data_IF_149369691853
#
_entry.id   IF_149369691853
#
_cell.length_a   1.000
_cell.length_b   1.000
_cell.length_c   1.000
_cell.angle_alpha   90.00
_cell.angle_beta   90.00
_cell.angle_gamma   90.00
#
_symmetry.space_group_name_H-M   'P 1'
#
loop_
_entity.id
_entity.type
_entity.pdbx_description
1 polymer ?
#
# COMPACT_ATOMS: atom_id res chain seq x y z
N UNK A 1 -18.84 45.20 39.36
CA UNK A 1 -18.91 44.13 39.58
C UNK A 1 -18.83 43.19 38.10
N UNK A 2 -17.76 42.70 37.84
CA UNK A 2 -17.26 41.90 36.91
C UNK A 2 -17.25 39.96 37.10
N UNK A 3 -18.17 39.75 36.56
CA UNK A 3 -18.37 38.21 36.98
C UNK A 3 -17.35 37.95 35.31
N UNK A 4 -16.16 36.61 35.98
CA UNK A 4 -15.53 36.11 34.73
C UNK A 4 -16.30 34.57 34.87
N UNK A 5 -16.45 34.63 33.55
CA UNK A 5 -16.96 33.19 32.41
C UNK A 5 -16.15 32.41 33.01
N UNK A 6 -16.41 31.38 34.19
CA UNK A 6 -15.74 30.24 33.91
C UNK A 6 -15.80 29.21 32.66
N UNK A 7 -14.26 29.15 32.03
CA UNK A 7 -14.08 28.27 31.24
C UNK A 7 -14.46 26.77 31.14
N UNK A 8 -15.29 26.08 29.83
CA UNK A 8 -15.30 24.76 30.01
C UNK A 8 -14.10 23.93 30.16
N UNK A 9 -13.20 23.42 30.79
CA UNK A 9 -12.05 22.33 30.67
C UNK A 9 -13.17 21.24 30.78
N UNK A 10 -13.43 20.26 29.84
CA UNK A 10 -13.75 18.78 30.33
C UNK A 10 -12.89 18.24 30.87
N UNK A 11 -13.28 17.52 31.20
CA UNK A 11 -12.98 16.66 32.54
C UNK A 11 -12.52 15.38 31.85
N UNK A 12 -10.22 16.16 31.52
CA UNK A 12 -9.83 14.76 31.12
C UNK A 12 -8.85 13.67 32.31
N UNK A 13 -9.97 12.82 31.66
CA UNK A 13 -9.82 11.40 32.53
C UNK A 13 -8.19 11.41 32.21
N UNK A 14 -7.44 11.32 33.44
CA UNK A 14 -6.01 11.01 33.76
C UNK A 14 -6.20 9.34 33.68
N UNK A 15 -5.79 8.87 32.51
CA UNK A 15 -5.14 7.52 32.00
C UNK A 15 -3.70 7.41 33.22
N UNK A 16 -3.98 6.20 33.67
CA UNK A 16 -2.31 6.34 34.38
C UNK A 16 -1.82 4.99 33.88
N UNK A 17 -2.15 4.09 33.12
CA UNK A 17 -2.07 2.69 32.26
C UNK A 17 -2.37 2.32 31.49
N UNK A 18 -1.66 1.78 30.39
CA UNK A 18 -1.55 0.96 29.14
C UNK A 18 -3.17 0.78 28.95
N UNK A 19 -3.57 -0.69 30.27
CA UNK A 19 -4.97 -1.24 30.22
C UNK A 19 -6.04 -0.14 30.33
N UNK A 20 -5.93 1.10 31.27
CA UNK A 20 -7.30 1.86 31.33
C UNK A 20 -7.62 2.94 30.60
N UNK A 21 -6.83 2.66 29.60
CA UNK A 21 -7.11 3.44 28.22
C UNK A 21 -8.47 3.17 26.90
N UNK A 22 -9.31 4.01 27.26
CA UNK A 22 -10.66 3.71 26.14
C UNK A 22 -10.39 3.90 25.25
N UNK A 23 -10.10 2.36 24.29
CA UNK A 23 -9.87 2.50 22.61
C UNK A 23 -10.97 3.09 22.04
N UNK A 24 -12.25 2.35 22.11
CA UNK A 24 -13.33 3.00 21.39
C UNK A 24 -13.63 4.78 21.57
N UNK A 25 -12.86 5.28 23.16
CA UNK A 25 -13.25 6.91 22.71
C UNK A 25 -11.90 7.22 22.14
N UNK A 26 -10.25 6.54 21.81
CA UNK A 26 -9.90 7.11 21.10
C UNK A 26 -9.85 6.83 19.41
N UNK A 27 -10.17 6.03 19.22
CA UNK A 27 -10.66 5.53 17.78
C UNK A 27 -12.14 6.77 17.39
N UNK A 28 -12.97 7.11 17.98
CA UNK A 28 -13.99 7.87 17.84
C UNK A 28 -13.86 9.14 18.08
N UNK A 29 -13.23 9.48 18.62
CA UNK A 29 -12.40 11.05 18.86
C UNK A 29 -11.12 11.98 17.23
N UNK A 30 -10.09 10.27 17.09
CA UNK A 30 -9.24 10.59 16.11
C UNK A 30 -10.45 10.42 14.78
N UNK A 31 -11.25 9.78 14.58
CA UNK A 31 -12.45 9.61 13.51
C UNK A 31 -12.88 10.70 13.14
N UNK A 32 -13.61 11.54 13.94
CA UNK A 32 -14.08 12.96 14.04
C UNK A 32 -13.17 14.00 13.41
N UNK A 33 -12.00 13.80 14.00
CA UNK A 33 -10.98 14.80 13.98
C UNK A 33 -10.48 14.86 12.05
N UNK A 34 -10.17 13.30 11.95
CA UNK A 34 -10.19 12.91 10.38
C UNK A 34 -11.44 13.58 9.29
N UNK A 35 -12.96 13.13 9.81
CA UNK A 35 -14.17 14.05 8.96
C UNK A 35 -13.82 15.11 8.90
N UNK A 36 -13.56 15.81 9.99
CA UNK A 36 -13.31 17.16 9.68
C UNK A 36 -12.36 17.46 8.72
N UNK A 37 -10.93 16.86 9.06
CA UNK A 37 -10.16 17.09 7.53
C UNK A 37 -10.67 16.65 6.28
N UNK A 38 -11.23 15.69 6.34
CA UNK A 38 -11.56 15.31 4.88
C UNK A 38 -12.85 16.53 4.50
N UNK A 39 -13.78 17.16 5.50
CA UNK A 39 -14.56 18.28 5.04
C UNK A 39 -13.93 19.17 4.99
N UNK A 40 -12.80 19.54 5.05
CA UNK A 40 -11.57 21.07 5.09
C UNK A 40 -11.02 20.82 3.80
N UNK A 41 -10.82 19.69 3.00
CA UNK A 41 -9.55 19.35 2.13
C UNK A 41 -11.05 19.55 1.09
N UNK A 42 -11.63 18.91 1.10
CA UNK A 42 -12.95 18.59 -0.13
C UNK A 42 -13.40 20.18 -0.27
N UNK A 43 -13.90 21.74 0.63
CA UNK A 43 -13.73 22.48 0.66
C UNK A 43 -12.67 23.43 0.23
N UNK A 44 -11.50 23.08 0.12
CA UNK A 44 -10.28 23.54 -0.59
C UNK A 44 -9.50 24.48 0.24
N UNK A 45 -9.68 24.20 1.67
CA UNK A 45 -9.64 24.86 2.96
C UNK A 45 -8.25 24.24 3.46
N UNK A 46 -7.02 24.77 2.57
CA UNK A 46 -5.67 24.15 3.00
C UNK A 46 -5.33 24.67 4.60
N UNK A 47 -4.84 25.68 4.97
CA UNK A 47 -4.90 26.34 6.04
C UNK A 47 -5.75 25.68 7.14
N UNK A 48 -7.07 25.10 7.14
CA UNK A 48 -7.75 24.34 8.04
C UNK A 48 -7.41 22.73 7.53
N UNK A 49 -7.12 21.93 6.83
CA UNK A 49 -6.56 20.83 6.84
C UNK A 49 -5.16 21.17 7.61
N UNK A 50 -4.22 22.16 7.69
CA UNK A 50 -2.56 22.20 8.31
C UNK A 50 -3.18 22.23 9.95
N UNK A 51 -4.14 23.50 10.16
CA UNK A 51 -4.41 23.00 11.69
C UNK A 51 -5.20 22.01 12.37
N UNK A 52 -5.70 21.42 11.40
CA UNK A 52 -6.39 20.08 12.23
C UNK A 52 -5.25 19.06 12.35
N UNK A 53 -4.62 18.82 10.70
CA UNK A 53 -3.60 17.72 11.03
C UNK A 53 -2.37 18.35 12.09
N UNK A 54 -2.11 19.62 12.62
CA UNK A 54 -1.44 20.01 13.65
C UNK A 54 -2.06 19.53 14.70
N UNK A 55 -3.48 19.95 15.06
CA UNK A 55 -4.04 19.22 16.60
C UNK A 55 -3.93 17.75 16.74
N UNK A 56 -4.91 17.08 15.56
CA UNK A 56 -4.64 15.76 15.75
C UNK A 56 -3.12 15.30 16.07
N UNK A 57 -2.26 15.32 15.73
CA UNK A 57 -0.39 15.22 16.08
C UNK A 57 -0.30 15.72 17.35
N UNK A 58 -0.81 16.11 17.90
CA UNK A 58 -0.47 17.13 19.14
C UNK A 58 -1.49 15.97 20.29
N UNK A 59 -2.47 15.49 19.89
CA UNK A 59 -3.64 14.55 20.82
C UNK A 59 -3.22 13.43 21.22
N UNK A 60 -3.39 13.10 22.75
CA UNK A 60 -2.98 12.00 23.51
C UNK A 60 -3.97 10.99 22.48
N UNK A 61 -4.87 10.98 21.83
CA UNK A 61 -5.57 9.81 21.63
C UNK A 61 -5.17 9.27 20.67
N UNK A 62 -4.30 10.21 19.37
CA UNK A 62 -4.03 9.69 18.32
C UNK A 62 -2.42 9.14 18.74
N UNK A 63 -1.65 9.34 19.51
CA UNK A 63 -0.60 9.19 19.84
C UNK A 63 -0.81 7.44 20.65
N UNK A 64 -1.50 7.63 21.55
CA UNK A 64 -2.25 6.11 22.06
C UNK A 64 -2.39 5.40 21.09
N UNK A 65 -2.94 5.50 19.44
CA UNK A 65 -3.15 4.57 18.70
C UNK A 65 -1.95 4.55 18.09
N UNK A 66 -1.63 5.50 17.84
CA UNK A 66 0.01 5.16 16.79
C UNK A 66 0.91 4.35 17.55
N UNK A 67 0.78 4.27 18.95
CA UNK A 67 1.62 3.37 19.81
C UNK A 67 1.16 1.82 19.97
N UNK A 68 -0.38 1.88 19.89
CA UNK A 68 -0.89 0.73 19.37
C UNK A 68 -0.61 -0.07 18.05
N UNK A 69 -0.76 0.98 17.61
CA UNK A 69 -0.59 0.04 15.98
C UNK A 69 0.48 -0.49 15.76
N UNK A 70 1.89 0.08 16.43
CA UNK A 70 3.06 -0.42 16.22
C UNK A 70 3.74 -1.49 17.38
N UNK A 71 2.50 -1.80 18.48
CA UNK A 71 2.84 -2.52 19.67
C UNK A 71 2.25 -4.16 19.50
N UNK A 72 0.72 -4.04 18.57
CA UNK A 72 -0.09 -4.99 18.11
C UNK A 72 0.05 -5.87 17.19
N UNK A 73 1.25 -5.51 15.95
CA UNK A 73 1.78 -6.30 15.11
C UNK A 73 2.97 -7.12 14.93
N UNK A 74 2.76 -8.63 13.93
CA UNK A 74 4.21 -8.99 14.32
C UNK A 74 6.02 -8.31 14.45
N UNK A 75 5.21 -7.08 13.57
CA UNK A 75 7.02 -6.09 13.71
C UNK A 75 7.19 -5.48 15.02
N UNK A 76 6.51 -5.91 16.24
CA UNK A 76 6.77 -4.95 17.13
C UNK A 76 7.84 -5.89 18.02
N UNK A 77 8.23 -7.27 17.62
CA UNK A 77 9.41 -7.95 17.81
C UNK A 77 10.63 -7.95 17.20
N UNK A 78 10.74 -6.79 16.40
CA UNK A 78 11.41 -6.54 15.43
C UNK A 78 12.05 -4.98 15.70
N UNK A 79 13.48 -5.05 16.66
CA UNK A 79 13.87 -3.97 16.71
C UNK A 79 14.40 -2.90 15.42
N UNK A 80 14.74 -1.68 15.99
CA UNK A 80 15.97 -0.78 14.78
C UNK A 80 17.39 -0.96 15.20
N UNK A 81 17.86 -0.04 14.84
CA UNK A 81 19.18 0.19 15.26
C UNK A 81 19.47 0.34 16.88
N UNK A 82 18.36 0.99 17.51
CA UNK A 82 18.30 0.97 19.10
C UNK A 82 18.40 -0.12 19.82
N UNK A 83 17.84 -1.24 19.10
CA UNK A 83 17.80 -2.43 19.90
C UNK A 83 16.76 -2.58 20.64
N UNK A 84 15.80 -1.40 20.66
CA UNK A 84 14.92 -1.11 22.14
C UNK A 84 13.06 -1.92 21.76
N UNK A 85 12.88 -2.82 22.37
CA UNK A 85 10.84 -2.87 21.71
C UNK A 85 10.28 -2.46 23.31
N UNK A 86 8.72 -1.97 22.80
CA UNK A 86 8.03 -1.59 23.52
C UNK A 86 7.39 -2.79 24.15
N UNK A 87 7.72 -3.75 24.85
CA UNK A 87 7.04 -5.22 25.17
C UNK A 87 5.87 -5.34 26.65
N UNK A 88 6.28 -4.35 27.44
CA UNK A 88 5.47 -4.17 28.47
C UNK A 88 4.45 -2.91 28.82
N UNK A 89 3.01 -2.93 29.27
CA UNK A 89 2.11 -2.43 29.21
C UNK A 89 2.72 -0.90 29.58
N UNK A 90 3.62 -0.71 30.57
CA UNK A 90 4.27 0.42 31.11
C UNK A 90 5.06 0.91 30.06
N UNK A 91 6.16 0.44 29.23
CA UNK A 91 6.79 0.43 28.09
C UNK A 91 5.38 1.37 26.96
N UNK A 92 4.67 0.74 26.55
CA UNK A 92 3.94 1.30 25.49
C UNK A 92 3.18 2.53 26.39
N UNK A 93 3.04 2.30 27.22
CA UNK A 93 2.07 3.47 28.16
C UNK A 93 3.10 4.70 27.84
N UNK A 94 3.94 4.79 28.30
CA UNK A 94 5.63 5.54 28.53
C UNK A 94 6.40 6.22 26.97
N UNK A 95 5.54 5.30 26.20
CA UNK A 95 5.47 5.44 24.71
C UNK A 95 5.09 6.70 23.99
N UNK A 96 4.02 6.94 24.42
CA UNK A 96 3.07 7.62 24.50
C UNK A 96 3.41 9.50 24.27
N UNK A 97 3.68 9.40 25.99
CA UNK A 97 4.75 10.77 26.17
C UNK A 97 5.46 11.15 25.51
N UNK A 98 6.45 10.32 24.82
CA UNK A 98 7.77 10.70 24.04
C UNK A 98 7.52 11.05 22.29
N UNK A 99 6.62 10.60 21.96
CA UNK A 99 6.01 11.17 21.15
C UNK A 99 5.57 12.75 20.58
N UNK A 100 6.58 13.19 20.71
CA UNK A 100 6.70 14.86 20.61
C UNK A 100 7.82 15.48 19.20
N UNK A 101 6.89 16.37 18.67
CA UNK A 101 7.63 17.07 17.35
C UNK A 101 8.80 17.60 18.13
N UNK A 102 9.12 18.53 19.20
CA UNK A 102 10.03 19.25 19.44
C UNK A 102 11.14 18.52 19.98
N UNK A 103 12.18 18.61 19.40
CA UNK A 103 13.61 17.93 19.79
C UNK A 103 13.39 16.26 19.33
N UNK A 104 12.46 16.20 18.64
CA UNK A 104 12.81 14.89 18.01
C UNK A 104 13.83 14.59 16.37
N UNK A 105 14.94 14.04 16.23
CA UNK A 105 15.37 13.11 16.18
C UNK A 105 15.36 11.77 15.49
N UNK A 106 15.02 11.41 13.70
CA UNK A 106 14.81 10.21 13.39
C UNK A 106 16.52 9.75 13.79
N UNK A 107 16.12 8.08 13.42
CA UNK A 107 17.62 7.51 13.65
C UNK A 107 17.79 6.90 12.67
N UNK A 108 18.81 6.26 12.46
CA UNK A 108 18.76 5.62 10.39
C UNK A 108 18.65 4.29 10.85
N UNK A 109 17.55 4.08 10.00
CA UNK A 109 17.20 2.69 9.42
C UNK A 109 18.44 1.54 9.30
N UNK A 110 17.55 0.07 10.29
CA UNK A 110 18.42 -0.81 10.16
C UNK A 110 18.45 -1.58 9.48
N UNK A 111 19.13 -1.56 7.79
CA UNK A 111 19.24 -2.23 6.70
C UNK A 111 19.21 -3.71 6.53
N UNK A 112 18.39 -4.57 6.45
CA UNK A 112 18.33 -6.28 6.36
C UNK A 112 17.93 -6.51 4.79
N UNK A 113 18.82 -7.67 4.43
CA UNK A 113 18.40 -8.27 2.99
C UNK A 113 17.24 -8.98 2.72
N UNK A 114 16.37 -9.09 2.13
CA UNK A 114 15.26 -10.17 2.53
C UNK A 114 15.47 -10.92 0.66
N UNK A 115 15.30 -12.25 0.99
CA UNK A 115 15.75 -13.08 -1.04
C UNK A 115 13.59 -12.83 -1.82
N UNK A 116 13.94 -12.09 -2.83
CA UNK A 116 12.87 -12.37 -3.49
C UNK A 116 12.77 -13.32 -3.86
N UNK A 117 11.79 -13.96 -4.57
CA UNK A 117 10.92 -14.76 -4.97
C UNK A 117 12.30 -15.08 -6.73
N UNK A 118 13.12 -14.48 -7.13
CA UNK A 118 13.22 -14.53 -8.12
C UNK A 118 15.02 -14.31 -8.22
N UNK A 119 14.84 -14.59 -6.30
CA UNK A 119 16.72 -14.69 -6.09
C UNK A 119 17.59 -13.37 -5.88
N UNK A 120 16.88 -12.53 -6.36
CA UNK A 120 17.31 -11.26 -6.07
C UNK A 120 17.01 -10.64 -4.57
N UNK A 121 18.31 -9.75 -4.12
CA UNK A 121 17.75 -9.07 -2.63
C UNK A 121 16.73 -7.85 -2.69
N UNK A 122 15.81 -7.84 -2.01
CA UNK A 122 14.85 -7.07 -1.57
C UNK A 122 15.74 -5.92 -0.11
N UNK A 123 16.29 -5.17 -0.16
CA UNK A 123 16.89 -4.13 1.05
C UNK A 123 15.39 -4.00 2.14
N UNK A 124 15.40 -3.73 2.81
CA UNK A 124 14.63 -3.52 4.03
C UNK A 124 14.60 -2.12 5.20
N UNK A 125 14.72 -1.35 5.43
CA UNK A 125 14.95 -0.71 6.22
C UNK A 125 14.12 -0.66 7.66
N UNK A 126 14.18 -1.09 8.77
CA UNK A 126 13.59 -1.47 9.96
C UNK A 126 13.93 0.26 10.70
N UNK A 127 12.64 0.73 10.67
CA UNK A 127 12.98 2.00 11.68
C UNK A 127 13.19 1.54 13.19
N UNK A 128 13.25 2.48 14.34
CA UNK A 128 12.77 2.33 15.66
C UNK A 128 11.87 2.00 15.80
N UNK A 129 11.52 1.77 16.69
CA UNK A 129 10.00 1.66 17.56
C UNK A 129 9.04 3.09 17.72
N UNK A 130 10.21 3.93 18.08
CA UNK A 130 9.63 5.41 18.18
C UNK A 130 9.50 6.40 16.71
N UNK A 131 10.30 6.29 15.71
CA UNK A 131 10.19 6.35 14.52
C UNK A 131 9.07 5.26 13.68
N UNK A 132 8.75 4.63 13.84
CA UNK A 132 7.75 3.87 13.45
C UNK A 132 6.41 4.22 14.20
N UNK A 133 6.47 4.81 15.24
CA UNK A 133 5.18 5.17 15.69
C UNK A 133 4.84 6.63 15.20
N UNK A 134 5.93 7.83 15.06
CA UNK A 134 5.81 9.02 14.76
C UNK A 134 4.92 8.67 13.59
N UNK A 135 5.86 8.11 12.36
CA UNK A 135 4.94 7.78 11.49
C UNK A 135 3.91 7.28 11.37
N UNK A 136 3.40 6.74 12.26
CA UNK A 136 2.06 6.24 12.16
C UNK A 136 1.70 7.13 13.00
N UNK A 137 1.56 7.88 13.84
CA UNK A 137 1.10 9.31 14.11
C UNK A 137 0.56 10.58 12.73
N UNK A 138 1.67 10.66 11.97
CA UNK A 138 1.66 11.21 11.25
C UNK A 138 0.93 10.60 10.16
N UNK A 139 0.96 9.24 10.11
CA UNK A 139 -0.22 8.81 8.99
C UNK A 139 -1.05 8.72 9.12
N UNK A 140 -1.51 9.06 10.42
CA UNK A 140 -2.80 9.43 10.87
C UNK A 140 -3.79 10.84 10.70
N UNK A 141 -2.85 11.57 10.18
CA UNK A 141 -3.37 12.90 9.59
C UNK A 141 -3.17 12.97 8.41
N UNK A 142 -2.09 11.88 7.65
CA UNK A 142 -2.31 12.10 6.20
C UNK A 142 -3.06 11.38 5.29
N UNK A 143 -3.45 10.69 6.43
CA UNK A 143 -4.73 9.40 5.26
C UNK A 143 -6.03 9.89 4.98
N UNK A 144 -6.68 11.25 5.89
CA UNK A 144 -7.44 11.88 5.55
C UNK A 144 -7.61 12.05 4.38
N UNK A 145 -6.44 12.97 3.35
CA UNK A 145 -6.10 14.06 2.66
C UNK A 145 -5.79 12.76 1.43
N UNK A 146 -4.64 11.77 1.66
CA UNK A 146 -4.60 10.41 0.81
C UNK A 146 -5.83 10.08 0.21
N UNK A 147 -6.33 9.65 0.96
CA UNK A 147 -7.67 8.92 0.65
C UNK A 147 -8.66 10.03 -0.43
N UNK A 148 -9.10 11.09 -0.12
CA UNK A 148 -9.54 12.36 -0.74
C UNK A 148 -9.36 12.87 -2.01
N UNK A 149 -7.73 12.44 -2.23
CA UNK A 149 -6.96 12.95 -3.63
C UNK A 149 -6.72 11.73 -4.49
N UNK A 150 -6.78 10.41 -3.92
CA UNK A 150 -6.27 9.18 -4.37
C UNK A 150 -7.49 8.90 -6.07
N UNK A 151 -6.49 8.22 -6.95
CA UNK A 151 -7.37 7.71 -7.89
C UNK A 151 -9.08 6.43 -7.63
N UNK A 152 -9.70 6.88 -7.98
CA UNK A 152 -10.63 5.92 -7.78
C UNK A 152 -10.24 4.57 -7.74
N UNK A 153 -9.32 3.93 -8.81
CA UNK A 153 -8.84 2.88 -9.49
C UNK A 153 -7.69 2.62 -8.89
N UNK A 154 -6.80 3.03 -8.17
CA UNK A 154 -6.19 2.69 -7.28
C UNK A 154 -6.47 1.89 -5.90
N UNK A 155 -6.08 0.82 -6.07
CA UNK A 155 -6.19 -0.31 -4.44
C UNK A 155 -5.37 -0.58 -3.38
N UNK A 156 -4.41 -0.77 -4.01
CA UNK A 156 -2.63 -0.97 -3.38
C UNK A 156 -2.56 -0.08 -2.05
N UNK A 157 -2.20 -0.63 -0.61
CA UNK A 157 -2.07 0.03 0.51
C UNK A 157 -3.34 1.11 1.35
N UNK A 158 -4.48 0.76 0.63
CA UNK A 158 -5.69 1.65 0.85
C UNK A 158 -6.17 1.23 2.06
N UNK A 159 -7.09 1.59 2.30
CA UNK A 159 -8.10 1.02 3.94
C UNK A 159 -8.71 0.54 3.17
N UNK A 160 -9.67 -0.19 3.23
CA UNK A 160 -10.93 -1.38 3.29
C UNK A 160 -11.04 -1.51 1.37
N UNK A 161 -9.37 -1.81 1.11
CA UNK A 161 -9.29 -2.29 -0.76
C UNK A 161 -8.14 -3.18 -0.80
N UNK A 162 -8.41 -3.98 -1.45
CA UNK A 162 -8.03 -5.49 -1.66
C UNK A 162 -7.78 -5.79 -2.98
N UNK A 163 -6.83 -6.89 -3.33
CA UNK A 163 -6.56 -7.09 -4.66
C UNK A 163 -7.81 -7.63 -5.48
N UNK A 164 -8.70 -8.37 -4.21
CA UNK A 164 -9.73 -8.27 -5.38
C UNK A 164 -10.79 -7.28 -5.67
N UNK A 165 -10.88 -6.22 -5.44
CA UNK A 165 -11.63 -5.47 -5.15
C UNK A 165 -10.87 -4.57 -7.37
N UNK A 166 -9.33 -5.12 -7.11
CA UNK A 166 -8.80 -4.83 -8.25
C UNK A 166 -8.80 -5.87 -9.37
N UNK A 167 -8.74 -6.94 -8.92
CA UNK A 167 -9.71 -7.83 -10.04
C UNK A 167 -10.78 -7.72 -10.32
N UNK A 168 -12.25 -7.16 -9.38
CA UNK A 168 -13.12 -7.19 -10.08
C UNK A 168 -13.28 -6.02 -10.84
N UNK A 169 -12.79 -4.98 -10.62
CA UNK A 169 -12.19 -3.93 -11.80
C UNK A 169 -11.84 -3.92 -12.98
N UNK A 170 -10.95 -5.42 -13.08
CA UNK A 170 -10.51 -5.68 -14.35
C UNK A 170 -11.56 -6.47 -15.45
N UNK A 171 -12.34 -7.17 -14.13
CA UNK A 171 -13.61 -7.98 -14.58
C UNK A 171 -14.59 -6.54 -15.39
N UNK A 172 -15.17 -5.97 -14.61
CA UNK A 172 -16.04 -4.75 -15.02
C UNK A 172 -15.43 -3.91 -16.78
N UNK A 173 -14.25 -3.91 -16.56
CA UNK A 173 -13.69 -3.11 -17.45
C UNK A 173 -13.65 -3.81 -18.83
N UNK A 174 -13.29 -5.39 -18.60
CA UNK A 174 -13.03 -6.03 -19.44
C UNK A 174 -13.92 -7.10 -20.45
N UNK A 175 -15.34 -7.39 -19.40
CA UNK A 175 -15.80 -8.66 -19.51
C UNK A 175 -16.52 -8.70 -20.76
N UNK A 176 -16.93 -7.35 -20.93
CA UNK A 176 -18.29 -7.14 -22.04
C UNK A 176 -17.51 -7.49 -23.43
N UNK A 177 -18.34 -7.50 -24.66
CA UNK A 177 -18.11 -7.41 -26.30
C UNK A 177 -17.65 -6.41 -26.54
N UNK A 178 -18.18 -5.52 -26.14
CA UNK A 178 -17.66 -3.83 -26.23
C UNK A 178 -16.58 -3.56 -25.45
N UNK A 179 -15.69 -4.23 -25.13
CA UNK A 179 -14.70 -4.00 -23.58
C UNK A 179 -13.36 -3.38 -24.67
N UNK A 180 -12.37 -2.70 -24.26
CA UNK A 180 -10.91 -2.78 -24.80
C UNK A 180 -10.54 -4.09 -24.72
N UNK A 181 -9.46 -4.29 -25.80
CA UNK A 181 -8.90 -5.57 -26.45
C UNK A 181 -7.61 -5.70 -25.98
N UNK A 182 -6.61 -4.21 -25.82
CA UNK A 182 -5.59 -3.77 -25.66
C UNK A 182 -4.87 -3.91 -24.26
N UNK A 183 -3.93 -4.12 -23.31
CA UNK A 183 -3.56 -3.75 -22.31
C UNK A 183 -2.43 -3.49 -22.20
N UNK A 184 -1.83 -2.54 -21.56
CA UNK A 184 -0.51 -2.43 -21.36
C UNK A 184 -0.48 -2.78 -19.61
N UNK A 185 0.29 -3.27 -19.23
CA UNK A 185 1.16 -4.03 -18.38
C UNK A 185 2.42 -2.90 -17.88
N UNK A 186 2.28 -1.93 -16.84
CA UNK A 186 2.90 -1.58 -16.13
C UNK A 186 3.45 -1.77 -14.87
N UNK A 187 5.21 -1.83 -14.47
CA UNK A 187 5.62 -1.66 -13.74
C UNK A 187 6.40 -0.97 -13.15
N UNK A 188 6.92 -0.38 -12.30
CA UNK A 188 7.96 0.76 -11.71
C UNK A 188 8.73 -0.15 -11.10
N UNK A 189 9.90 0.66 -12.05
CA UNK A 189 11.67 -0.07 -11.39
C UNK A 189 12.19 0.56 -9.46
N UNK A 190 12.33 -0.34 -8.90
CA UNK A 190 12.46 0.69 -7.87
C UNK A 190 11.63 1.65 -7.14
N UNK A 191 10.41 1.35 -7.40
CA UNK A 191 9.40 2.29 -7.24
C UNK A 191 9.43 3.28 -5.19
N UNK A 192 9.88 2.50 -4.52
CA UNK A 192 10.42 3.25 -3.45
C UNK A 192 11.78 3.38 -2.94
N UNK A 193 12.51 3.07 -3.89
CA UNK A 193 13.93 3.28 -3.83
C UNK A 193 14.50 4.36 -4.43
N UNK A 194 13.54 4.89 -5.48
CA UNK A 194 13.83 6.03 -6.60
C UNK A 194 12.91 7.18 -6.44
N UNK A 195 12.17 7.55 -5.68
CA UNK A 195 11.25 8.61 -5.27
C UNK A 195 11.69 9.90 -5.09
N UNK A 196 11.79 11.08 -5.96
CA UNK A 196 12.42 12.28 -5.59
C UNK A 196 11.66 12.90 -4.45
N UNK A 197 12.82 13.00 -3.84
CA UNK A 197 12.73 13.66 -2.02
C UNK A 197 12.43 15.02 -2.45
N UNK A 198 12.47 15.87 -3.25
CA UNK A 198 12.12 17.20 -3.80
C UNK A 198 10.48 17.11 -4.34
N UNK A 199 10.42 16.54 -4.66
CA UNK A 199 9.01 16.29 -5.40
C UNK A 199 7.70 16.01 -3.68
N UNK A 200 8.47 14.89 -3.30
CA UNK A 200 7.60 14.91 -2.16
C UNK A 200 7.26 15.87 -1.11
N UNK A 201 8.02 16.61 -0.62
CA UNK A 201 9.03 17.68 -0.21
C UNK A 201 7.71 19.42 -0.79
N UNK A 202 7.66 19.24 -1.99
CA UNK A 202 6.81 19.97 -2.50
C UNK A 202 5.13 19.69 -2.30
N UNK A 203 4.67 18.36 -3.08
CA UNK A 203 3.73 18.14 -3.33
C UNK A 203 2.59 17.44 -2.18
N UNK A 204 3.33 16.67 -1.14
CA UNK A 204 3.04 16.03 0.21
C UNK A 204 2.05 17.03 1.11
N UNK A 205 0.95 16.95 1.35
CA UNK A 205 0.25 17.85 2.46
C UNK A 205 0.42 17.56 3.75
N UNK A 206 1.47 17.55 4.68
CA UNK A 206 2.34 17.08 5.66
C UNK A 206 3.29 18.00 6.37
N UNK A 207 3.69 17.95 7.70
CA UNK A 207 4.88 18.70 8.30
C UNK A 207 6.25 18.28 7.05
N UNK A 208 7.02 19.51 6.92
CA UNK A 208 7.55 19.36 5.36
C UNK A 208 8.76 18.94 6.70
N UNK A 209 8.94 19.53 7.96
CA UNK A 209 10.28 18.86 8.78
C UNK A 209 10.37 17.95 9.13
N UNK A 210 9.39 17.04 9.32
CA UNK A 210 9.49 15.81 9.70
C UNK A 210 9.37 14.63 8.51
N UNK A 211 8.79 14.94 7.23
CA UNK A 211 9.06 14.49 6.48
C UNK A 211 10.44 14.61 5.69
N UNK A 212 11.31 15.45 5.37
CA UNK A 212 12.23 16.09 4.88
C UNK A 212 13.34 14.97 6.37
N UNK A 213 13.34 14.85 7.60
CA UNK A 213 13.96 14.64 8.68
C UNK A 213 13.95 13.06 8.34
N UNK A 214 12.65 12.35 7.87
CA UNK A 214 12.69 10.71 7.92
C UNK A 214 13.62 10.48 6.17
N UNK A 215 13.42 11.25 5.19
CA UNK A 215 13.88 11.31 3.90
C UNK A 215 15.74 11.15 3.92
N UNK A 216 16.34 12.10 5.16
CA UNK A 216 17.36 12.00 5.09
C UNK A 216 17.66 11.37 6.42
N UNK A 217 17.48 10.66 7.03
CA UNK A 217 17.79 10.01 8.04
C UNK A 217 19.33 9.05 7.71
N UNK A 218 19.17 8.26 6.63
CA UNK A 218 19.66 7.31 6.09
C UNK A 218 19.79 5.92 6.67
N UNK A 219 20.43 5.16 6.46
CA UNK A 219 20.38 3.87 6.84
C UNK A 219 21.95 3.08 7.50
N UNK A 220 21.38 1.89 8.62
CA UNK A 220 22.80 1.79 8.74
C UNK A 220 22.61 0.06 7.94
N UNK A 221 23.85 -0.45 7.43
CA UNK A 221 24.28 -1.56 7.11
C UNK A 221 25.80 -1.79 7.50
N UNK A 222 25.82 -3.35 7.95
CA UNK A 222 27.18 -3.70 8.14
C UNK A 222 28.01 -3.33 9.20
N UNK A 223 27.33 -2.44 10.51
CA UNK A 223 27.67 -1.11 11.31
C UNK A 223 28.30 -0.23 10.70
N UNK A 224 27.88 0.02 9.42
CA UNK A 224 28.20 1.23 8.81
C UNK A 224 27.17 2.53 8.10
N UNK A 225 27.04 4.08 8.65
CA UNK A 225 26.10 4.68 8.28
C UNK A 225 26.28 5.22 6.44
N UNK A 226 25.10 5.00 5.81
CA UNK A 226 25.16 5.33 4.73
C UNK A 226 23.59 6.37 4.51
N UNK A 227 24.11 7.69 3.85
CA UNK A 227 22.68 8.55 3.67
C UNK A 227 22.24 8.40 2.53
N UNK A 228 20.63 8.77 2.67
CA UNK A 228 20.34 8.19 1.73
C UNK A 228 19.47 9.99 0.98
N UNK A 229 19.23 9.96 -0.43
CA UNK A 229 19.65 10.95 -1.26
C UNK A 229 18.14 10.68 -2.26
N UNK A 230 17.64 9.33 -2.01
CA UNK A 230 16.28 9.49 -3.02
C UNK A 230 15.82 8.36 -2.35
N UNK A 231 14.27 8.17 -2.73
CA UNK A 231 13.36 7.11 -1.68
C UNK A 231 12.75 7.78 -1.05
N UNK A 232 11.99 6.75 -0.56
CA UNK A 232 11.34 6.68 0.67
C UNK A 232 11.41 5.12 1.70
N UNK A 233 12.20 5.29 2.34
CA UNK A 233 12.54 4.16 3.62
C UNK A 233 11.61 3.02 3.24
N UNK A 234 12.43 2.00 2.47
CA UNK A 234 11.10 0.58 2.39
C UNK A 234 11.09 -0.47 3.69
N UNK A 235 10.00 -0.32 4.60
CA UNK A 235 9.53 -0.56 5.68
C UNK A 235 9.18 0.63 6.91
N UNK A 236 9.18 1.94 6.41
CA UNK A 236 8.57 2.73 7.31
C UNK A 236 6.90 2.94 7.11
N UNK A 237 6.05 3.08 8.01
CA UNK A 237 4.45 3.05 7.84
C UNK A 237 3.82 3.34 7.30
N UNK A 238 4.45 4.99 7.24
CA UNK A 238 4.12 5.67 6.35
C UNK A 238 4.21 6.14 4.46
N UNK A 239 5.42 5.45 4.13
CA UNK A 239 6.33 5.20 3.03
C UNK A 239 5.07 4.62 2.05
N UNK A 240 4.14 3.65 1.97
CA UNK A 240 3.16 3.17 1.19
C UNK A 240 2.41 4.33 0.55
N UNK A 241 1.56 4.92 1.64
CA UNK A 241 0.91 6.53 1.57
C UNK A 241 1.77 7.38 0.46
N UNK A 242 3.25 7.41 1.03
CA UNK A 242 3.84 8.49 0.15
C UNK A 242 3.86 7.94 -0.92
N UNK A 243 4.53 6.41 -1.33
CA UNK A 243 4.19 6.00 -2.96
C UNK A 243 2.96 6.64 -3.44
N UNK A 244 2.00 6.04 -3.10
CA UNK A 244 0.42 6.14 -3.53
C UNK A 244 0.35 7.36 -4.13
N UNK A 245 0.41 8.46 -3.01
CA UNK A 245 0.27 9.95 -3.49
C UNK A 245 0.98 10.68 -4.49
N UNK A 246 2.24 9.93 -4.65
CA UNK A 246 3.07 9.99 -5.52
C UNK A 246 2.68 9.81 -7.01
N UNK A 247 1.82 8.80 -7.25
CA UNK A 247 1.36 7.69 -7.83
C UNK A 247 -0.07 8.16 -8.80
N UNK A 248 -0.49 8.62 -7.74
CA UNK A 248 -2.03 9.52 -7.99
C UNK A 248 -1.77 10.96 -8.63
N UNK A 249 -3.03 10.84 -10.04
CA UNK A 249 -3.12 11.67 -10.55
C UNK A 249 -2.64 11.39 -12.11
N UNK A 250 -2.16 9.73 -12.34
CA UNK A 250 -2.16 9.48 -13.49
C UNK A 250 -3.90 8.94 -13.86
N UNK A 251 -4.83 8.31 -13.27
CA UNK A 251 -6.11 8.45 -13.49
C UNK A 251 -6.31 9.88 -14.61
N UNK A 252 -6.19 10.46 -13.58
CA UNK A 252 -6.54 12.02 -13.90
C UNK A 252 -6.01 12.47 -15.20
N UNK A 253 -4.76 12.42 -15.50
CA UNK A 253 -3.94 12.89 -16.66
C UNK A 253 -4.88 11.79 -17.80
N UNK A 254 -4.88 11.05 -17.94
CA UNK A 254 -5.18 10.30 -18.72
C UNK A 254 -7.27 10.22 -18.90
N UNK A 255 -7.57 10.37 -18.06
CA UNK A 255 -8.91 11.08 -18.20
C UNK A 255 -9.16 12.52 -18.89
N UNK A 256 -8.49 13.21 -18.48
CA UNK A 256 -8.32 14.77 -19.42
C UNK A 256 -8.09 14.06 -21.09
N UNK A 257 -7.13 13.91 -21.08
CA UNK A 257 -6.89 13.50 -22.30
C UNK A 257 -7.63 12.29 -23.45
N UNK A 258 -8.06 11.30 -22.45
CA UNK A 258 -9.03 10.11 -23.29
C UNK A 258 -10.49 9.89 -23.09
N UNK A 259 -11.02 11.42 -22.28
CA UNK A 259 -12.92 11.30 -22.68
C UNK A 259 -13.31 11.63 -23.24
N UNK A 260 -15.03 10.46 -22.79
CA UNK A 260 -15.66 10.68 -23.92
C UNK A 260 -16.26 11.70 -24.21
N UNK A 261 -15.78 12.14 -26.00
CA UNK A 261 -16.04 12.97 -26.48
C UNK A 261 -17.81 12.67 -27.49
N UNK A 262 -18.72 13.83 -27.68
CA UNK A 262 -19.43 13.93 -28.53
C UNK A 262 -18.49 14.23 -30.14
N UNK A 263 -18.89 13.76 -31.21
CA UNK A 263 -18.17 14.42 -32.65
C UNK A 263 -19.63 14.90 -32.91
N UNK A 264 -20.52 14.00 -32.97
CA UNK A 264 -22.32 14.48 -33.69
C UNK A 264 -23.04 13.78 -33.18
N UNK A 265 -24.48 14.35 -33.37
CA UNK A 265 -25.43 13.25 -32.77
C UNK A 265 -25.31 12.10 -32.64
N UNK A 266 -24.79 11.21 -33.79
CA UNK A 266 -24.61 10.26 -34.03
C UNK A 266 -23.25 9.32 -33.47
N UNK A 267 -22.12 10.00 -33.92
CA UNK A 267 -20.94 9.91 -33.26
C UNK A 267 -20.43 10.18 -32.04
N UNK A 268 -19.90 8.54 -31.06
CA UNK A 268 -19.06 8.94 -30.18
C UNK A 268 -17.91 8.44 -30.16
N UNK A 269 -16.78 9.81 -29.72
CA UNK A 269 -15.33 8.76 -29.03
C UNK A 269 -15.46 8.47 -27.99
N UNK A 270 -14.84 7.07 -27.91
CA UNK A 270 -14.96 6.84 -26.78
C UNK A 270 -13.74 5.80 -26.71
N UNK A 271 -12.53 5.78 -26.09
CA UNK A 271 -10.82 5.95 -26.39
C UNK A 271 -10.98 4.40 -25.72
N UNK A 272 -11.73 4.19 -24.79
CA UNK A 272 -12.03 2.98 -23.90
C UNK A 272 -10.63 2.97 -22.46
N UNK A 273 -10.11 3.98 -22.63
CA UNK A 273 -8.78 3.84 -21.45
C UNK A 273 -9.30 4.25 -20.28
N UNK A 274 -8.74 2.67 -19.54
CA UNK A 274 -9.02 2.64 -18.59
C UNK A 274 -7.76 2.01 -17.20
N UNK A 275 -7.75 3.13 -16.15
CA UNK A 275 -6.37 2.44 -15.43
C UNK A 275 -6.77 1.75 -14.58
N UNK A 276 -6.18 0.70 -13.68
CA UNK A 276 -6.62 0.12 -12.78
C UNK A 276 -5.08 -0.23 -12.23
N UNK A 277 -4.56 0.07 -10.60
CA UNK A 277 -3.13 0.14 -10.41
C UNK A 277 -3.49 -0.23 -8.94
N UNK A 278 -2.41 -1.33 -8.61
CA UNK A 278 -2.39 -1.87 -7.22
C UNK A 278 -0.65 -1.34 -7.09
N UNK A 279 -0.70 -0.28 -6.02
CA UNK A 279 0.89 0.26 -5.95
C UNK A 279 1.31 0.75 -6.93
N UNK A 280 2.68 -0.39 -7.04
CA UNK A 280 3.60 0.06 -8.93
C UNK A 280 3.31 -0.81 -9.72
N UNK A 281 2.17 -1.76 -9.37
CA UNK A 281 1.93 -2.52 -10.50
C UNK A 281 0.58 -2.02 -10.89
N UNK A 282 0.60 -2.13 -12.20
CA UNK A 282 -0.95 -1.36 -13.07
C UNK A 282 -1.11 -1.80 -14.43
N UNK A 283 -2.32 -1.63 -14.49
CA UNK A 283 -2.57 -1.65 -16.00
C UNK A 283 -3.24 -0.57 -16.55
N UNK A 284 -2.89 -0.54 -17.98
CA UNK A 284 -4.03 0.92 -18.77
C UNK A 284 -4.55 0.23 -20.18
N UNK A 285 -5.81 -0.35 -20.14
CA UNK A 285 -6.84 -0.47 -21.27
C UNK A 285 -6.71 0.33 -22.49
N UNK A 286 -6.80 -0.29 -23.33
CA UNK A 286 -6.82 0.75 -25.10
C UNK A 286 -7.59 0.09 -25.79
N UNK A 287 -8.20 1.02 -26.77
CA UNK A 287 -9.19 0.06 -27.85
C UNK A 287 -8.50 -0.56 -28.94
N UNK A 288 -6.78 0.32 -29.07
CA UNK A 288 -6.01 -0.43 -30.18
C UNK A 288 -4.58 -0.24 -29.70
N UNK A 289 -4.08 -1.06 -30.24
CA UNK A 289 -2.89 -1.25 -29.61
C UNK A 289 -1.43 0.29 -29.75
N UNK A 290 -2.14 0.82 -31.10
CA UNK A 290 -1.29 2.53 -31.12
C UNK A 290 -1.89 3.44 -30.44
N UNK A 291 -2.71 3.11 -29.65
CA UNK A 291 -3.01 3.91 -28.54
C UNK A 291 -2.71 3.83 -27.28
N UNK A 292 -2.06 2.74 -26.70
CA UNK A 292 -1.47 2.18 -25.87
C UNK A 292 0.06 2.58 -26.23
N UNK A 293 0.83 2.56 -27.19
CA UNK A 293 2.00 3.36 -27.55
C UNK A 293 2.11 4.66 -27.91
N UNK A 294 0.91 5.58 -28.14
CA UNK A 294 0.65 6.70 -27.34
C UNK A 294 0.95 7.28 -26.14
N UNK A 295 0.30 6.38 -25.36
CA UNK A 295 -0.19 6.78 -23.62
C UNK A 295 0.89 6.49 -23.19
N UNK A 296 2.35 5.07 -23.31
CA UNK A 296 3.13 4.84 -22.71
C UNK A 296 4.05 5.85 -23.14
N UNK A 297 4.49 7.09 -23.76
CA UNK A 297 5.43 8.48 -23.44
C UNK A 297 5.14 9.17 -22.59
N UNK A 298 3.72 9.39 -22.31
CA UNK A 298 2.99 10.44 -21.27
C UNK A 298 3.06 9.68 -19.67
N UNK A 299 3.10 8.28 -19.43
CA UNK A 299 3.41 7.91 -18.55
C UNK A 299 4.87 7.96 -18.46
N UNK A 300 5.68 7.35 -19.14
CA UNK A 300 7.35 7.84 -18.34
C UNK A 300 7.28 9.08 -18.01
N UNK A 301 6.81 10.24 -19.15
CA UNK A 301 7.13 11.27 -18.67
C UNK A 301 5.91 12.14 -17.14
N UNK A 302 5.09 11.55 -16.73
CA UNK A 302 4.51 11.72 -15.77
C UNK A 302 5.67 11.13 -14.82
N UNK A 303 6.00 10.05 -14.95
CA UNK A 303 7.04 9.25 -13.75
C UNK A 303 8.09 10.01 -13.67
N UNK A 304 9.03 10.42 -14.97
CA UNK A 304 9.79 11.19 -14.79
C UNK A 304 9.98 12.61 -13.98
N UNK A 305 8.86 13.48 -14.19
CA UNK A 305 9.09 14.19 -13.20
C UNK A 305 8.80 14.06 -11.54
N UNK A 306 8.31 12.79 -11.12
CA UNK A 306 8.59 12.18 -9.47
C UNK A 306 10.23 11.30 -9.40
N UNK A 307 11.15 11.73 -10.11
CA UNK A 307 12.15 10.84 -10.21
C UNK A 307 11.85 9.11 -10.37
N UNK A 308 11.14 9.00 -11.29
CA UNK A 308 10.33 7.29 -10.96
C UNK A 308 10.94 6.84 -12.96
N UNK A 309 10.86 5.43 -12.95
CA UNK A 309 11.57 4.67 -14.18
C UNK A 309 10.24 3.82 -14.50
N UNK A 310 9.89 3.99 -15.79
CA UNK A 310 9.06 2.60 -15.87
C UNK A 310 9.90 1.32 -16.03
N UNK A 311 9.46 -0.02 -15.50
CA UNK A 311 10.17 -0.87 -15.75
C UNK A 311 10.06 -1.43 -17.47
N UNK A 312 10.89 -1.10 -18.54
CA UNK A 312 10.94 -1.83 -20.16
C UNK A 312 10.55 -3.06 -19.97
N UNK A 313 10.79 -4.04 -19.19
CA UNK A 313 10.86 -5.52 -19.14
C UNK A 313 10.43 -6.18 -19.41
N UNK A 314 9.19 -5.12 -18.41
CA UNK A 314 7.78 -6.00 -17.58
C UNK A 314 7.27 -5.27 -18.72
N UNK A 315 6.97 -4.02 -18.80
CA UNK A 315 6.01 -3.40 -20.04
C UNK A 315 5.90 -3.74 -21.35
N UNK A 316 4.75 -4.80 -21.11
CA UNK A 316 4.06 -5.61 -22.25
C UNK A 316 2.75 -4.75 -22.48
N UNK A 317 2.41 -4.82 -23.96
CA UNK A 317 1.07 -4.36 -24.76
C UNK A 317 0.58 -5.95 -25.18
N UNK A 318 -0.41 -6.63 -24.41
CA UNK A 318 -0.81 -7.74 -24.67
C UNK A 318 -2.26 -7.57 -25.25
N UNK A 319 -2.43 -8.60 -26.17
CA UNK A 319 -4.09 -8.62 -26.37
C UNK A 319 -4.70 -9.46 -25.63
N UNK A 320 -5.78 -9.03 -25.39
CA UNK A 320 -6.66 -9.89 -24.17
C UNK A 320 -7.47 -11.47 -24.47
N UNK A 321 -7.28 -11.76 -25.49
CA UNK A 321 -7.42 -13.21 -25.97
C UNK A 321 -6.33 -14.41 -25.83
N UNK A 322 -4.95 -13.36 -25.75
CA UNK A 322 -3.44 -13.61 -24.93
C UNK A 322 -3.08 -13.92 -23.81
N UNK A 323 -4.13 -12.87 -22.69
CA UNK A 323 -4.37 -12.77 -21.67
C UNK A 323 -3.01 -12.67 -21.18
N UNK A 324 -2.91 -12.04 -19.76
CA UNK A 324 -1.86 -11.29 -19.19
C UNK A 324 -2.49 -11.81 -17.85
N UNK A 325 -1.30 -11.00 -17.07
CA UNK A 325 -0.84 -11.97 -15.56
C UNK A 325 -1.17 -10.56 -14.75
N UNK A 326 -1.87 -10.60 -13.68
CA UNK A 326 -1.89 -9.01 -12.71
C UNK A 326 -2.22 -9.36 -11.48
N UNK A 327 -1.46 -9.32 -10.71
CA UNK A 327 -1.82 -9.52 -8.95
C UNK A 327 -1.61 -10.94 -8.48
N UNK A 328 -1.07 -11.77 -9.59
CA UNK A 328 -1.21 -13.67 -9.80
C UNK A 328 -2.48 -13.72 -10.00
N UNK A 329 -3.14 -13.41 -10.93
CA UNK A 329 -4.57 -13.74 -11.63
C UNK A 329 -3.75 -13.76 -12.96
N UNK A 330 -4.50 -14.51 -13.84
CA UNK A 330 -4.39 -14.56 -15.36
C UNK A 330 -5.98 -14.40 -15.64
N UNK A 331 -5.59 -13.00 -16.25
CA UNK A 331 -6.64 -12.53 -17.06
C UNK A 331 -7.21 -12.59 -18.71
N UNK A 332 -7.66 -13.43 -19.14
CA UNK A 332 -8.14 -14.11 -20.20
C UNK A 332 -9.54 -14.17 -21.07
N UNK A 333 -9.51 -13.45 -22.01
CA UNK A 333 -10.90 -13.18 -23.07
C UNK A 333 -10.75 -14.62 -23.87
N UNK A 334 -12.03 -15.92 -23.97
CA UNK A 334 -11.62 -16.58 -24.61
C UNK A 334 -12.37 -16.13 -26.21
N UNK A 335 -12.66 -17.56 -27.30
CA UNK A 335 -13.25 -16.83 -28.46
C UNK A 335 -14.33 -17.13 -28.59
N UNK A 336 -15.19 -17.59 -27.50
CA UNK A 336 -16.40 -17.38 -26.90
C UNK A 336 -16.94 -16.09 -25.92
N UNK A 337 -15.91 -15.41 -26.31
CA UNK A 337 -16.39 -13.99 -25.74
C UNK A 337 -16.36 -13.83 -24.18
N UNK A 338 -16.33 -14.95 -23.53
CA UNK A 338 -16.16 -15.02 -22.00
C UNK A 338 -14.65 -14.50 -21.32
N UNK A 339 -14.69 -13.45 -20.78
CA UNK A 339 -13.53 -13.58 -19.85
C UNK A 339 -13.18 -14.20 -18.23
N UNK A 340 -12.57 -15.36 -18.64
CA UNK A 340 -11.95 -16.14 -17.46
C UNK A 340 -10.81 -15.12 -16.49
N UNK A 341 -10.95 -15.16 -15.28
CA UNK A 341 -9.94 -14.48 -14.79
C UNK A 341 -9.52 -15.98 -13.66
N UNK A 342 -8.28 -16.22 -13.71
CA UNK A 342 -7.83 -17.71 -13.19
C UNK A 342 -6.63 -17.56 -12.47
N UNK A 343 -6.58 -18.32 -11.18
CA UNK A 343 -4.76 -18.00 -10.46
C UNK A 343 -3.80 -18.32 -11.40
N UNK A 344 -2.79 -17.59 -11.67
CA UNK A 344 -1.81 -17.50 -13.00
C UNK A 344 -0.94 -19.08 -12.30
N UNK A 345 -0.35 -19.46 -14.12
CA UNK A 345 0.34 -20.31 -13.26
C UNK A 345 1.25 -20.38 -12.89
N UNK A 346 2.34 -19.08 -12.84
CA UNK A 346 3.35 -18.73 -12.13
C UNK A 346 2.71 -18.83 -10.16
N UNK A 347 2.16 -18.19 -9.86
CA UNK A 347 1.10 -18.51 -8.33
C UNK A 347 1.33 -19.72 -8.02
N UNK A 348 0.27 -20.52 -9.14
CA UNK A 348 0.29 -22.15 -8.66
C UNK A 348 1.87 -22.86 -8.81
N UNK A 349 2.23 -22.36 -9.29
CA UNK A 349 4.31 -23.14 -9.03
C UNK A 349 4.75 -22.49 -8.30
N UNK A 350 4.89 -21.44 -7.25
CA UNK A 350 5.12 -20.88 -6.18
C UNK A 350 4.07 -21.49 -4.69
N UNK A 351 2.85 -21.56 -4.69
CA UNK A 351 2.36 -22.65 -3.98
C UNK A 351 2.84 -23.59 -3.60
N UNK A 352 3.04 -24.33 -4.77
CA UNK A 352 2.99 -25.88 -5.04
C UNK A 352 4.76 -25.94 -4.62
N UNK A 353 5.56 -25.27 -4.94
CA UNK A 353 7.34 -25.27 -4.66
C UNK A 353 6.98 -24.74 -2.82
N UNK A 354 6.20 -23.67 -2.04
CA UNK A 354 5.75 -23.70 -0.79
C UNK A 354 5.73 -24.65 -0.11
N UNK A 355 4.25 -25.83 -0.73
CA UNK A 355 3.86 -27.07 -0.14
C UNK A 355 5.38 -28.06 0.04
N UNK A 356 5.69 -28.26 -1.44
CA UNK A 356 7.01 -28.80 -1.17
C UNK A 356 8.16 -28.70 -0.10
N UNK A 357 7.81 -27.64 0.21
CA UNK A 357 9.41 -27.09 0.81
C UNK A 357 9.43 -27.63 2.18
N UNK A 358 8.08 -27.13 2.26
CA UNK A 358 7.66 -27.97 4.15
C UNK A 358 7.84 -28.95 4.61
N UNK A 359 7.23 -29.55 3.07
CA UNK A 359 7.02 -31.79 3.52
C UNK A 359 8.53 -32.07 3.61
N UNK A 360 9.74 -31.36 2.71
CA UNK A 360 10.93 -31.48 2.75
C UNK A 360 12.00 -31.46 3.68
N UNK A 361 11.35 -29.95 4.78
CA UNK A 361 12.17 -30.03 5.54
C UNK A 361 11.39 -30.46 6.72
N UNK A 362 10.59 -31.35 6.83
CA UNK A 362 9.71 -31.84 7.62
C UNK A 362 9.36 -33.38 7.87
N UNK A 363 10.61 -34.35 6.64
CA UNK A 363 10.45 -35.63 6.25
C UNK A 363 10.76 -36.60 7.42
N UNK A 364 11.12 -36.38 8.85
CA UNK A 364 10.87 -36.73 9.76
C UNK A 364 9.81 -36.79 10.53
N UNK A 365 9.16 -35.56 10.46
CA UNK A 365 7.93 -35.15 11.01
C UNK A 365 6.80 -35.95 11.19
N UNK A 366 6.07 -35.79 12.45
CA UNK A 366 4.61 -36.64 12.50
C UNK A 366 4.02 -36.30 11.67
N UNK A 367 3.06 -37.17 11.13
CA UNK A 367 1.95 -36.78 10.16
C UNK A 367 1.29 -35.47 10.44
N UNK A 368 0.75 -35.31 12.10
CA UNK A 368 0.38 -34.12 12.32
C UNK A 368 0.11 -33.00 12.28
N UNK A 369 2.24 -32.96 12.64
CA UNK A 369 2.71 -31.72 12.74
C UNK A 369 2.69 -31.17 11.18
N UNK A 370 2.99 -31.87 10.13
CA UNK A 370 2.69 -31.45 8.99
C UNK A 370 1.62 -30.86 8.60
N UNK A 371 0.67 -31.84 8.55
CA UNK A 371 -0.86 -30.88 8.36
C UNK A 371 -0.69 -29.93 8.96
N UNK A 372 -0.48 -29.79 10.53
CA UNK A 372 -0.88 -28.60 11.04
C UNK A 372 -0.09 -27.08 10.31
N UNK A 373 1.24 -27.18 9.69
CA UNK A 373 2.33 -26.46 9.48
C UNK A 373 1.58 -26.06 7.66
N UNK A 374 1.00 -27.24 6.71
CA UNK A 374 0.57 -26.90 5.75
C UNK A 374 -1.01 -26.25 5.92
N UNK A 375 -1.55 -26.96 6.20
CA UNK A 375 -3.26 -26.04 6.77
C UNK A 375 -3.29 -24.20 6.58
N UNK A 376 -2.30 -23.57 7.11
CA UNK A 376 -2.75 -22.39 7.27
C UNK A 376 -2.17 -21.87 5.70
N UNK A 377 -1.05 -22.62 5.00
CA UNK A 377 -0.64 -22.10 3.69
C UNK A 377 -1.42 -22.10 2.86
N UNK A 378 -2.50 -23.28 3.08
CA UNK A 378 -3.67 -23.86 1.89
C UNK A 378 -4.78 -23.02 2.42
N UNK A 379 -5.13 -22.66 3.21
CA UNK A 379 -6.65 -21.71 3.89
C UNK A 379 -5.96 -20.83 2.82
N UNK A 380 -4.91 -19.59 3.53
CA UNK A 380 -4.36 -18.89 2.97
C UNK A 380 -4.56 -18.27 1.46
N UNK A 381 -3.89 -19.32 0.19
CA UNK A 381 -4.19 -19.46 -0.56
C UNK A 381 -5.20 -19.27 -1.42
N UNK A 382 -6.14 -20.65 -0.54
CA UNK A 382 -7.43 -20.64 -1.39
C UNK A 382 -8.48 -19.45 -1.22
N UNK A 383 -8.59 -18.61 0.60
CA UNK A 383 -8.68 -17.45 0.86
C UNK A 383 -8.76 -16.45 -0.04
N UNK A 384 -7.03 -16.43 -0.95
CA UNK A 384 -6.91 -15.75 -1.86
C UNK A 384 -7.28 -15.59 -3.55
N UNK A 385 -7.44 -16.86 -3.15
CA UNK A 385 -8.36 -17.23 -4.41
C UNK A 385 -9.97 -17.84 -4.73
N UNK A 386 -10.27 -17.77 -4.19
CA UNK A 386 -11.63 -18.13 -3.51
C UNK A 386 -13.28 -17.29 -4.66
N UNK A 387 -13.16 -16.19 -4.87
CA UNK A 387 -13.39 -14.99 -5.32
C UNK A 387 -13.24 -14.93 -6.80
N UNK A 388 -12.36 -16.13 -7.85
CA UNK A 388 -12.10 -16.28 -9.59
C UNK A 388 -11.87 -17.30 -9.86
N UNK A 389 -12.07 -17.69 -11.06
CA UNK A 389 -12.50 -18.77 -11.64
C UNK A 389 -11.45 -19.84 -11.34
N UNK A 390 -11.42 -20.55 -10.22
CA UNK A 390 -10.45 -21.31 -9.45
C UNK A 390 -10.67 -22.73 -9.74
N UNK A 391 -11.81 -23.51 -9.41
CA UNK A 391 -11.73 -24.70 -9.48
C UNK A 391 -11.25 -26.14 -9.70
N UNK A 392 -10.79 -25.52 -11.19
CA UNK A 392 -9.92 -26.66 -12.15
C UNK A 392 -8.19 -26.59 -11.84
N UNK A 393 -8.49 -24.76 -11.29
CA UNK A 393 -6.80 -25.12 -10.83
C UNK A 393 -6.45 -25.68 -9.21
N UNK A 394 -7.57 -25.47 -8.64
CA UNK A 394 -7.34 -26.07 -7.05
C UNK A 394 -7.74 -27.85 -7.66
N UNK A 395 -8.52 -28.49 -7.85
CA UNK A 395 -8.39 -29.81 -8.11
C UNK A 395 -7.01 -30.12 -8.40
N UNK A 396 -6.99 -29.03 -9.60
CA UNK A 396 -4.88 -29.60 -10.01
C UNK A 396 -3.76 -29.61 -9.08
N UNK A 397 -3.93 -28.73 -7.74
CA UNK A 397 -3.55 -28.57 -6.98
C UNK A 397 -3.59 -29.45 -6.01
N UNK A 398 -4.64 -29.77 -5.81
CA UNK A 398 -4.68 -31.11 -5.00
C UNK A 398 -4.55 -32.34 -5.45
N UNK A 399 -4.43 -32.55 -6.69
CA UNK A 399 -3.82 -33.76 -7.24
C UNK A 399 -2.03 -33.37 -7.18
N UNK A 400 -1.73 -32.52 -7.43
CA UNK A 400 -0.35 -32.47 -7.14
C UNK A 400 0.04 -32.20 -5.84
N UNK A 401 -0.46 -32.30 -5.18
CA UNK A 401 -0.25 -32.44 -3.48
C UNK A 401 -0.23 -33.91 -3.41
N UNK A 402 -1.20 -34.33 -3.66
CA UNK A 402 -1.27 -36.24 -3.21
C UNK A 402 0.27 -36.61 -4.16
N UNK A 403 0.28 -36.65 -5.40
CA UNK A 403 1.53 -37.40 -5.91
C UNK A 403 2.68 -36.52 -5.62
N UNK A 404 2.58 -35.63 -4.53
CA UNK A 404 3.66 -35.23 -3.73
C UNK A 404 4.35 -36.11 -2.37
N UNK A 405 3.10 -36.81 -2.11
CA UNK A 405 2.99 -37.62 -0.53
C UNK A 405 3.43 -38.81 -0.81
N UNK A 406 2.67 -39.47 -2.53
CA UNK A 406 3.62 -40.74 -2.85
C UNK A 406 4.70 -40.64 -3.03
#
# INVERSE_FOLDING_TARGET
MNEGKTSCASTDQKWNTWESIDWNKCETTVNKLQARIVKAQKEGRHGKVKALQWTLTHSFYAKALAVKRVTSNKGSNTAGVDHVLWSTPNAKFQAIGILKRRGYKPQPLRRIHIKKSNGKLRPLGIPTMKDRAMQALYLLALEPVSETTADSNSYGFRKERSTADAREQCFLVLAKKASPEWIMEGDIKGCFDHISHDWLLKNIPMDKVMLKKWLKCGFVFNKELFPTEEGTPQGGIISPTLANMTLDGLQTMLAEKYHKKFINRTTTYYPKVHLVRYADDFIITGKTKEALEEIKPMVIEFLQARGLTLSEEKTKITHISEGFDFLGYNVRKYDNGKLLIKPSKESLKKFMKKIRGIIDSNKSGKQESLIRLMNPVIVGWVNYYKNCVASDTFRKADYLKLSIWS
#
